data_IF_306512292606
#
_entry.id   IF_306512292606
#
_cell.length_a   1.000
_cell.length_b   1.000
_cell.length_c   1.000
_cell.angle_alpha   90.00
_cell.angle_beta   90.00
_cell.angle_gamma   90.00
#
_symmetry.space_group_name_H-M   'P 1'
#
loop_
_entity.id
_entity.type
_entity.pdbx_description
1 polymer ?
#
# COMPACT_ATOMS: atom_id res chain seq x y z
N UNK A 1 10.37 -16.46 -8.30
CA UNK A 1 8.88 -15.73 -7.65
C UNK A 1 8.29 -14.84 -7.78
N UNK A 2 7.27 -14.37 -8.35
CA UNK A 2 6.90 -13.36 -8.83
C UNK A 2 6.35 -12.67 -7.43
N UNK A 3 6.78 -10.98 -7.82
CA UNK A 3 6.24 -10.02 -6.72
C UNK A 3 4.40 -9.75 -7.06
N UNK A 4 4.14 -9.13 -6.81
CA UNK A 4 2.79 -8.20 -6.83
C UNK A 4 3.07 -6.97 -6.53
N UNK A 5 2.29 -5.97 -7.60
CA UNK A 5 2.81 -4.77 -7.04
C UNK A 5 2.01 -4.41 -5.57
N UNK A 6 1.16 -4.88 -4.98
CA UNK A 6 0.57 -4.84 -3.67
C UNK A 6 1.89 -5.06 -2.82
N UNK A 7 2.94 -6.03 -2.91
CA UNK A 7 3.81 -6.37 -1.99
C UNK A 7 5.17 -5.65 -2.41
N UNK A 8 5.27 -4.72 -3.75
CA UNK A 8 6.62 -4.11 -3.88
C UNK A 8 6.07 -2.64 -2.89
N UNK A 9 4.18 -2.33 -3.60
CA UNK A 9 3.99 -0.71 -2.64
C UNK A 9 4.37 -1.18 -1.15
N UNK A 10 4.07 -1.99 -0.31
CA UNK A 10 3.87 -2.72 1.51
C UNK A 10 5.63 -2.48 1.36
N UNK A 11 6.36 -3.07 0.61
CA UNK A 11 8.05 -2.91 1.24
C UNK A 11 8.86 -1.48 1.23
N UNK A 12 8.01 -1.07 -0.05
CA UNK A 12 9.00 0.37 -0.40
C UNK A 12 8.40 1.08 0.85
N UNK A 13 7.16 1.55 1.30
CA UNK A 13 6.25 2.65 2.16
C UNK A 13 6.76 1.72 3.88
N UNK A 14 7.27 0.50 3.91
CA UNK A 14 8.01 0.13 4.76
C UNK A 14 9.44 0.80 5.09
N UNK A 15 10.08 1.24 3.89
CA UNK A 15 11.42 2.06 3.75
C UNK A 15 10.94 3.15 3.92
N UNK A 16 10.06 4.00 3.80
CA UNK A 16 9.80 5.15 3.82
C UNK A 16 9.73 6.00 2.60
N UNK A 17 9.46 5.12 1.53
CA UNK A 17 9.40 5.96 0.16
C UNK A 17 8.56 6.70 0.13
N UNK A 18 8.63 7.68 -0.75
CA UNK A 18 7.68 8.40 -0.75
C UNK A 18 6.64 7.80 -2.38
N UNK A 19 5.41 8.85 -2.19
CA UNK A 19 4.21 7.87 -2.99
C UNK A 19 4.87 7.98 -4.46
N UNK A 20 5.50 8.78 -4.84
CA UNK A 20 5.72 9.19 -6.08
C UNK A 20 6.95 7.94 -6.46
N UNK A 21 8.05 8.08 -5.74
CA UNK A 21 9.28 6.57 -6.08
C UNK A 21 8.52 5.26 -6.44
N UNK A 22 7.22 5.13 -5.23
CA UNK A 22 6.39 4.17 -5.74
C UNK A 22 6.07 3.69 -6.72
N UNK A 23 5.15 4.92 -7.03
CA UNK A 23 4.33 5.00 -8.71
C UNK A 23 5.52 5.08 -9.35
N UNK A 24 6.02 5.61 -9.72
CA UNK A 24 7.47 5.08 -10.96
C UNK A 24 8.50 3.64 -10.49
N UNK A 25 8.32 3.35 -9.62
CA UNK A 25 8.75 1.63 -9.16
C UNK A 25 7.49 0.69 -9.88
N UNK A 26 6.34 0.75 -9.71
CA UNK A 26 5.55 0.34 -10.20
C UNK A 26 5.32 0.29 -11.98
N UNK A 27 5.77 1.56 -11.93
CA UNK A 27 5.64 1.78 -13.59
C UNK A 27 6.95 0.91 -13.89
N UNK A 28 7.93 0.65 -13.54
CA UNK A 28 9.35 0.36 -14.24
C UNK A 28 9.08 -1.02 -13.90
N UNK A 29 9.02 -1.65 -12.75
CA UNK A 29 8.82 -2.87 -12.44
C UNK A 29 7.85 -4.01 -13.14
N UNK A 30 6.62 -3.62 -13.07
CA UNK A 30 5.53 -4.12 -13.74
C UNK A 30 4.98 -3.48 -14.99
N UNK A 31 5.39 -3.02 -15.49
CA UNK A 31 5.08 -2.02 -16.86
C UNK A 31 4.32 -1.50 -17.17
N UNK A 32 3.35 -0.80 -16.33
CA UNK A 32 2.08 -0.19 -15.51
C UNK A 32 2.10 1.08 -16.11
N UNK A 33 1.17 1.36 -16.60
CA UNK A 33 0.57 2.70 -17.12
C UNK A 33 0.71 3.24 -15.48
N UNK A 34 0.81 5.04 -15.43
CA UNK A 34 0.36 5.69 -14.64
C UNK A 34 -0.79 5.72 -13.52
N UNK A 35 -2.06 5.93 -14.63
CA UNK A 35 -3.09 5.59 -13.94
C UNK A 35 -3.44 3.81 -13.40
N UNK A 36 -3.00 3.10 -13.63
CA UNK A 36 -2.79 1.80 -12.75
C UNK A 36 -2.21 1.69 -11.82
N UNK A 37 -0.77 2.05 -12.09
CA UNK A 37 0.28 2.42 -10.62
C UNK A 37 -0.78 2.88 -9.60
N UNK A 38 -1.09 4.13 -10.42
CA UNK A 38 -1.84 5.19 -9.44
C UNK A 38 -3.14 4.37 -8.59
N UNK A 39 -3.91 3.19 -8.81
CA UNK A 39 -4.92 2.50 -8.87
C UNK A 39 -4.68 1.73 -7.61
N UNK A 40 -2.96 1.19 -8.08
CA UNK A 40 -2.99 0.12 -7.10
C UNK A 40 -2.45 0.85 -5.54
N UNK A 41 -1.82 1.83 -5.48
CA UNK A 41 -1.42 2.63 -4.90
C UNK A 41 -2.88 3.18 -3.62
N UNK A 42 -3.70 3.47 -4.41
CA UNK A 42 -5.03 4.22 -3.78
C UNK A 42 -5.74 2.81 -2.66
N UNK A 43 -5.52 1.68 -3.75
CA UNK A 43 -5.78 0.20 -3.35
C UNK A 43 -5.42 0.17 -1.97
N UNK A 44 -3.80 0.01 -1.74
CA UNK A 44 -3.33 -0.06 -0.88
C UNK A 44 -3.69 1.12 0.17
N UNK A 45 -3.79 2.07 0.01
CA UNK A 45 -4.13 2.95 1.18
C UNK A 45 -5.76 2.71 2.15
N UNK A 46 -6.46 2.02 1.19
CA UNK A 46 -7.42 2.15 1.61
C UNK A 46 -7.71 0.82 2.63
N UNK A 47 -6.53 -0.40 2.31
CA UNK A 47 -6.58 -1.58 2.44
C UNK A 47 -6.11 -1.10 4.55
N UNK A 48 -5.06 -0.29 4.34
CA UNK A 48 -4.09 0.04 5.68
C UNK A 48 -4.84 0.62 6.33
N UNK A 49 -5.75 1.80 5.69
CA UNK A 49 -6.72 2.62 6.58
C UNK A 49 -7.63 2.01 7.28
N UNK A 50 -8.39 0.82 6.62
CA UNK A 50 -9.68 -0.06 7.22
C UNK A 50 -8.74 -0.95 8.25
N UNK A 51 -7.85 -1.97 7.80
CA UNK A 51 -7.00 -2.33 9.27
C UNK A 51 -6.37 -1.43 10.12
N UNK A 52 -5.82 -0.69 10.03
CA UNK A 52 -6.02 0.75 11.42
C UNK A 52 -7.09 0.98 12.06
N UNK A 53 -8.77 0.85 11.30
CA UNK A 53 -9.49 1.18 12.08
C UNK A 53 -9.90 0.18 12.93
N UNK A 54 -9.80 -1.25 12.27
CA UNK A 54 -10.29 -2.43 12.91
C UNK A 54 -9.13 -2.41 14.34
N UNK A 55 -8.38 -2.33 13.99
CA UNK A 55 -6.91 -2.54 15.38
C UNK A 55 -7.79 -1.30 16.56
N UNK A 56 -8.28 0.16 15.94
CA UNK A 56 -7.97 0.80 17.04
C UNK A 56 -9.60 0.23 17.87
N UNK A 57 -10.86 -0.29 16.75
CA UNK A 57 -11.95 -0.61 17.25
C UNK A 57 -11.81 -2.14 18.43
N UNK A 58 -10.82 -2.53 17.86
CA UNK A 58 -10.36 -3.90 19.01
C UNK A 58 -10.09 -3.51 20.19
N UNK A 59 -8.91 -2.39 20.62
CA UNK A 59 -9.02 -1.96 21.53
C UNK A 59 -9.50 -1.37 22.46
N UNK A 60 -10.39 -0.55 21.61
CA UNK A 60 -11.79 -0.06 22.86
C UNK A 60 -12.62 -1.30 23.51
N UNK A 61 -12.79 -2.06 22.73
CA UNK A 61 -13.77 -3.16 22.97
C UNK A 61 -12.60 -3.93 23.74
N UNK A 62 -11.64 -3.91 24.07
CA UNK A 62 -10.87 -4.59 25.33
C UNK A 62 -11.26 -3.83 26.41
N UNK A 63 -11.59 -2.89 26.88
CA UNK A 63 -11.66 -1.40 27.62
C UNK A 63 -10.20 -0.54 28.24
N UNK A 64 -9.50 -0.66 27.46
CA UNK A 64 -8.18 0.21 27.41
C UNK A 64 -8.33 1.24 27.07
#
# INVERSE_FOLDING_TARGET
MDMEPMDLIRDKFSQDCTVETVLHLLMSHFDMTEEEAQAEIDEYFEIVDWMDKQGAHARRLRGD
#
